data_IF_556243651266
#
_entry.id   IF_556243651266
#
_cell.length_a   1.000
_cell.length_b   1.000
_cell.length_c   1.000
_cell.angle_alpha   90.00
_cell.angle_beta   90.00
_cell.angle_gamma   90.00
#
_symmetry.space_group_name_H-M   'P 1'
#
loop_
_entity.id
_entity.type
_entity.pdbx_description
1 polymer ?
#
# COMPACT_ATOMS: atom_id res chain seq x y z
N UNK A 1 -0.36 5.51 -16.10
CA UNK A 1 -2.25 4.82 -16.43
C UNK A 1 -2.45 4.85 -17.82
N UNK A 2 -1.93 5.13 -18.89
CA UNK A 2 -2.22 4.80 -20.00
C UNK A 2 -2.35 3.08 -20.50
N UNK A 3 -1.68 2.48 -19.62
CA UNK A 3 -1.68 0.56 -19.83
C UNK A 3 -2.36 -0.05 -19.23
N UNK A 4 -2.67 0.98 -18.24
CA UNK A 4 -4.33 0.13 -17.19
C UNK A 4 -5.56 -0.66 -18.04
N UNK A 5 -5.50 0.27 -19.22
CA UNK A 5 -7.08 0.03 -19.94
C UNK A 5 -6.73 -1.65 -20.67
N UNK A 6 -5.60 -1.56 -20.95
CA UNK A 6 -5.28 -2.57 -21.85
C UNK A 6 -4.35 -3.79 -20.82
N UNK A 7 -4.38 -3.79 -19.58
CA UNK A 7 -3.78 -4.68 -18.57
C UNK A 7 -5.16 -5.42 -18.28
N UNK A 8 -6.21 -4.89 -17.54
CA UNK A 8 -7.39 -4.99 -16.89
C UNK A 8 -8.76 -5.44 -17.89
N UNK A 9 -9.53 -6.42 -17.23
CA UNK A 9 -10.60 -6.69 -17.87
C UNK A 9 -11.38 -5.13 -17.54
N UNK A 10 -12.18 -4.84 -19.06
CA UNK A 10 -13.12 -3.80 -19.13
C UNK A 10 -13.92 -3.60 -17.87
N UNK A 11 -14.60 -4.79 -17.36
CA UNK A 11 -15.51 -4.87 -16.06
C UNK A 11 -15.08 -4.18 -15.03
N UNK A 12 -13.46 -4.37 -14.82
CA UNK A 12 -12.58 -3.77 -13.69
C UNK A 12 -12.31 -2.67 -13.64
N UNK A 13 -12.07 -2.50 -15.10
CA UNK A 13 -11.58 -0.82 -15.16
C UNK A 13 -12.71 0.19 -14.65
N UNK A 14 -13.43 -0.23 -15.78
CA UNK A 14 -15.07 0.44 -14.90
C UNK A 14 -15.57 0.61 -13.36
N UNK A 15 -15.49 -0.06 -12.79
CA UNK A 15 -14.98 -0.18 -11.34
C UNK A 15 -14.55 0.82 -10.74
N UNK A 16 -12.80 0.48 -11.05
CA UNK A 16 -11.78 1.08 -11.09
C UNK A 16 -12.26 3.09 -11.25
N UNK A 17 -12.40 3.22 -12.46
CA UNK A 17 -12.33 4.69 -12.98
C UNK A 17 -13.51 5.06 -12.42
N UNK A 18 -14.43 4.77 -12.79
CA UNK A 18 -16.21 5.33 -12.96
C UNK A 18 -16.65 5.14 -11.25
N UNK A 19 -16.86 4.06 -10.66
CA UNK A 19 -17.22 3.58 -9.68
C UNK A 19 -16.64 4.07 -8.30
N UNK A 20 -15.25 4.34 -8.53
CA UNK A 20 -14.30 4.79 -7.60
C UNK A 20 -13.38 3.72 -6.43
N UNK A 21 -13.18 2.47 -6.96
CA UNK A 21 -13.00 1.26 -6.17
C UNK A 21 -11.69 1.16 -5.65
N UNK A 22 -10.79 2.54 -5.95
CA UNK A 22 -9.50 3.01 -5.87
C UNK A 22 -9.35 3.61 -4.43
N UNK A 23 -10.23 3.85 -3.81
CA UNK A 23 -10.77 4.95 -3.15
C UNK A 23 -11.48 4.06 -1.90
N UNK A 24 -10.58 4.17 -0.34
CA UNK A 24 -11.50 3.75 0.37
C UNK A 24 -12.13 5.33 1.04
N UNK A 25 -13.08 5.29 1.48
CA UNK A 25 -14.09 6.18 1.69
C UNK A 25 -14.93 5.50 2.99
N UNK A 26 -14.80 6.08 4.23
CA UNK A 26 -16.16 6.49 5.92
C UNK A 26 -17.06 6.99 5.41
N UNK A 27 -17.43 7.17 4.69
CA UNK A 27 -18.25 8.50 4.58
C UNK A 27 -18.74 9.15 3.06
N UNK A 28 -19.64 9.09 2.36
CA UNK A 28 -20.40 8.99 1.20
C UNK A 28 -20.31 10.45 0.47
N UNK A 29 -19.13 11.50 1.21
CA UNK A 29 -19.50 12.99 0.91
C UNK A 29 -18.46 13.17 -0.31
N UNK A 30 -18.54 14.08 -1.11
CA UNK A 30 -17.57 14.16 -1.92
C UNK A 30 -16.15 14.44 -1.66
N UNK A 31 -15.10 14.28 -2.14
CA UNK A 31 -13.68 14.11 -1.32
C UNK A 31 -13.00 13.55 -0.43
N UNK A 32 -14.12 12.93 0.12
CA UNK A 32 -13.78 11.90 1.32
C UNK A 32 -12.86 10.91 1.62
N UNK A 33 -12.12 10.63 0.34
CA UNK A 33 -11.29 9.30 -0.31
C UNK A 33 -10.27 9.53 -0.09
N UNK A 34 -9.79 8.24 0.41
CA UNK A 34 -7.94 8.03 0.25
C UNK A 34 -7.69 6.93 -0.81
N UNK A 35 -6.70 7.43 -1.39
CA UNK A 35 -6.19 6.57 -2.30
C UNK A 35 -6.27 4.98 -1.19
N UNK A 36 -6.60 3.45 -1.83
CA UNK A 36 -6.14 2.54 -1.41
C UNK A 36 -4.87 2.33 -1.15
N UNK A 37 -3.79 2.57 -2.32
CA UNK A 37 -2.68 2.62 -1.90
C UNK A 37 -1.49 3.50 -0.68
N UNK A 38 -2.05 4.39 -0.31
CA UNK A 38 -1.87 5.45 0.66
C UNK A 38 -2.46 4.60 1.90
N UNK A 39 -3.69 4.27 1.70
CA UNK A 39 -4.29 3.62 2.91
C UNK A 39 -3.73 2.22 3.30
N UNK A 40 -2.80 1.65 2.31
CA UNK A 40 -2.20 0.13 2.64
C UNK A 40 -0.66 0.86 2.94
N UNK A 41 0.14 1.58 2.97
CA UNK A 41 1.19 2.62 3.15
C UNK A 41 1.38 2.94 4.24
N UNK A 42 0.18 3.58 4.55
CA UNK A 42 -0.17 4.19 6.09
C UNK A 42 -0.72 3.30 7.15
N UNK A 43 -1.06 2.46 6.51
CA UNK A 43 -1.58 0.86 7.98
C UNK A 43 -0.51 0.38 8.46
N UNK A 44 0.66 -0.29 7.43
CA UNK A 44 1.94 -0.72 7.03
C UNK A 44 2.94 -0.06 8.17
N UNK A 45 2.74 1.51 7.59
CA UNK A 45 3.95 2.39 8.16
C UNK A 45 3.39 3.04 10.13
N UNK A 46 1.97 2.83 9.75
CA UNK A 46 1.70 3.42 11.17
C UNK A 46 1.71 2.20 12.54
N UNK A 47 1.92 0.52 11.64
CA UNK A 47 2.21 -0.45 12.76
C UNK A 47 3.79 0.27 13.01
N UNK A 48 4.77 0.39 12.60
CA UNK A 48 6.19 0.59 12.44
C UNK A 48 6.47 1.93 13.29
N UNK A 49 5.63 2.83 13.12
CA UNK A 49 6.06 3.75 13.88
C UNK A 49 5.15 3.77 15.49
N UNK A 50 3.75 2.91 15.62
CA UNK A 50 3.21 2.80 16.69
C UNK A 50 3.84 1.89 17.83
N UNK A 51 4.34 1.11 17.37
CA UNK A 51 5.01 -0.08 18.12
C UNK A 51 6.44 0.24 18.63
N UNK A 52 6.11 1.27 19.45
CA UNK A 52 7.46 1.59 20.03
C UNK A 52 8.66 2.21 19.46
N UNK A 53 8.76 2.58 18.02
CA UNK A 53 9.46 3.87 17.34
C UNK A 53 11.13 2.59 16.97
N UNK A 54 11.22 2.11 16.39
CA UNK A 54 12.86 2.26 15.52
C UNK A 54 13.44 3.65 15.15
N UNK A 55 12.67 4.50 15.68
CA UNK A 55 12.94 6.07 16.03
C UNK A 55 12.98 6.34 17.47
N UNK A 56 11.79 6.04 18.27
CA UNK A 56 11.84 5.82 19.59
C UNK A 56 12.55 5.55 20.17
N UNK A 57 13.86 5.70 20.51
CA UNK A 57 14.97 4.66 21.61
C UNK A 57 14.73 3.95 22.44
N UNK A 58 13.38 4.09 23.31
CA UNK A 58 13.10 3.28 24.17
C UNK A 58 12.04 2.09 23.91
N UNK A 59 12.13 1.29 23.44
CA UNK A 59 11.83 -0.10 23.41
C UNK A 59 11.79 -0.85 22.14
N UNK A 60 12.43 -0.79 21.68
CA UNK A 60 12.83 -2.25 20.34
C UNK A 60 12.75 -3.41 20.94
N UNK A 61 11.38 -3.87 21.05
CA UNK A 61 11.26 -5.48 21.63
C UNK A 61 11.65 -6.26 21.25
N UNK A 62 12.53 -7.27 20.83
CA UNK A 62 12.83 -8.27 19.79
C UNK A 62 11.90 -8.88 19.43
N UNK A 63 10.56 -9.00 19.86
CA UNK A 63 9.22 -9.24 18.82
C UNK A 63 8.47 -8.57 18.08
N UNK A 64 8.65 -7.95 18.27
CA UNK A 64 8.10 -6.60 17.74
C UNK A 64 9.13 -6.33 15.98
N UNK A 65 10.60 -6.75 16.31
CA UNK A 65 11.61 -6.68 15.25
C UNK A 65 11.58 -7.71 14.48
N UNK A 66 11.41 -9.36 15.00
CA UNK A 66 10.99 -10.40 14.36
C UNK A 66 9.61 -9.75 13.63
N UNK A 67 8.51 -9.87 14.05
CA UNK A 67 7.39 -9.19 13.64
C UNK A 67 7.28 -8.54 12.03
N UNK A 68 8.51 -7.56 11.95
CA UNK A 68 8.50 -6.48 11.49
C UNK A 68 9.16 -7.40 10.04
N UNK A 69 10.28 -8.09 10.83
CA UNK A 69 11.09 -9.12 9.50
C UNK A 69 10.06 -9.60 8.82
N UNK A 70 9.41 -10.19 9.19
CA UNK A 70 8.01 -11.22 8.45
C UNK A 70 7.19 -10.48 7.49
N UNK A 71 6.91 -9.11 8.09
CA UNK A 71 5.82 -8.27 7.79
C UNK A 71 6.45 -7.80 6.53
N UNK A 72 7.47 -7.50 6.28
CA UNK A 72 8.60 -6.51 5.45
C UNK A 72 8.59 -7.58 4.24
N UNK A 73 8.56 -8.96 4.22
CA UNK A 73 8.73 -9.86 3.96
C UNK A 73 7.78 -10.02 2.67
N UNK A 74 6.25 -10.07 3.30
CA UNK A 74 5.40 -9.74 2.69
C UNK A 74 4.95 -8.45 1.76
N UNK A 75 5.41 -7.18 2.50
CA UNK A 75 5.35 -6.25 1.68
C UNK A 75 5.74 -5.96 0.52
N UNK A 76 7.34 -6.64 0.40
CA UNK A 76 8.46 -6.54 -0.74
C UNK A 76 8.02 -7.52 -1.83
N UNK A 77 6.83 -8.64 -0.74
CA UNK A 77 6.36 -9.66 -2.55
C UNK A 77 5.08 -9.02 -2.87
N UNK A 78 4.43 -7.97 -2.18
CA UNK A 78 3.16 -6.85 -2.63
C UNK A 78 3.85 -6.37 -3.98
N UNK A 79 4.83 -5.01 -3.58
CA UNK A 79 5.23 -4.31 -4.41
C UNK A 79 5.49 -5.03 -5.45
N UNK A 80 6.17 -5.81 -5.74
CA UNK A 80 7.37 -6.68 -7.07
C UNK A 80 6.02 -6.87 -7.64
N UNK A 81 4.77 -7.81 -6.76
CA UNK A 81 3.99 -8.55 -7.47
C UNK A 81 2.93 -7.07 -7.90
N UNK A 82 3.09 -6.18 -7.77
CA UNK A 82 2.24 -4.74 -8.20
C UNK A 82 3.21 -4.21 -9.08
N UNK A 83 4.39 -4.16 -9.28
CA UNK A 83 5.52 -3.85 -10.13
C UNK A 83 5.24 -4.45 -11.68
N UNK A 84 5.38 -5.91 -11.31
CA UNK A 84 4.97 -6.81 -12.19
C UNK A 84 3.81 -6.35 -13.14
N UNK A 85 3.04 -6.18 -12.10
CA UNK A 85 1.31 -5.85 -12.63
C UNK A 85 1.28 -4.77 -13.92
N UNK A 86 1.71 -3.65 -12.81
CA UNK A 86 1.85 -2.13 -13.97
C UNK A 86 2.72 -2.17 -14.67
N UNK A 87 4.08 -3.41 -15.09
CA UNK A 87 5.26 -2.94 -16.04
C UNK A 87 5.91 -1.90 -15.18
N UNK A 88 6.13 -1.42 -14.55
CA UNK A 88 7.07 -0.37 -14.00
C UNK A 88 8.06 -1.33 -12.82
N UNK A 89 8.94 -0.71 -12.56
CA UNK A 89 9.97 -1.01 -11.74
C UNK A 89 10.43 0.21 -10.72
N UNK A 90 10.17 0.03 -9.49
CA UNK A 90 10.35 1.03 -8.19
C UNK A 90 11.52 1.10 -7.84
N UNK A 91 12.93 1.37 -8.40
CA UNK A 91 14.03 1.74 -7.82
C UNK A 91 14.28 2.82 -6.69
N UNK A 92 13.72 1.86 -5.68
CA UNK A 92 14.69 3.42 -4.32
C UNK A 92 15.94 3.84 -4.98
N UNK A 93 15.86 5.18 -5.01
CA UNK A 93 16.96 6.75 -5.21
C UNK A 93 17.49 6.02 -3.96
N UNK A 94 18.94 5.76 -4.16
CA UNK A 94 20.26 5.83 -3.27
C UNK A 94 20.03 7.10 -2.23
#
# INVERSE_FOLDING_TARGET
MQDLKSTIREENYEKFTTQGYFIIRRTFKFWSGTWSDMTIEQSLMKNMKAFGGLTRVRGVIDNVMARWKQEMTEFQHICVRTEKFCGVDLTSSD
#
